data_IF_696995751707
#
_entry.id   IF_696995751707
#
_cell.length_a   1.000
_cell.length_b   1.000
_cell.length_c   1.000
_cell.angle_alpha   90.00
_cell.angle_beta   90.00
_cell.angle_gamma   90.00
#
_symmetry.space_group_name_H-M   'P 1'
#
loop_
_entity.id
_entity.type
_entity.pdbx_description
1 polymer ?
#
# COMPACT_ATOMS: atom_id res chain seq x y z
N UNK A 1 6.47 -14.30 -5.40
CA UNK A 1 6.71 -13.42 -4.87
C UNK A 1 6.12 -11.99 -5.54
N UNK A 2 5.92 -10.97 -4.73
CA UNK A 2 4.85 -9.61 -4.92
C UNK A 2 5.79 -8.73 -4.78
N UNK A 3 6.19 -8.00 -5.72
CA UNK A 3 6.93 -6.78 -5.54
C UNK A 3 5.93 -4.91 -5.98
N UNK A 4 6.02 -4.54 -4.75
CA UNK A 4 5.31 -2.98 -5.52
C UNK A 4 6.31 -1.91 -4.79
N UNK A 5 5.74 -1.44 -5.23
CA UNK A 5 6.85 -0.10 -5.34
C UNK A 5 5.92 0.82 -3.73
N UNK A 6 6.35 1.83 -3.58
CA UNK A 6 5.83 3.32 -2.68
C UNK A 6 6.04 4.23 -2.77
N UNK A 7 4.85 4.99 -2.83
CA UNK A 7 5.28 6.71 -3.22
C UNK A 7 6.12 7.33 -2.53
N UNK A 8 6.44 8.64 -2.58
CA UNK A 8 6.95 9.46 -1.67
C UNK A 8 5.86 10.10 -0.37
N UNK A 9 4.30 9.64 -0.94
CA UNK A 9 3.00 10.13 0.08
C UNK A 9 2.52 8.75 0.81
N UNK A 10 3.33 8.16 1.06
CA UNK A 10 3.38 6.64 1.46
C UNK A 10 2.16 5.65 0.88
N UNK A 11 1.45 5.93 -0.56
CA UNK A 11 1.09 5.11 -1.58
C UNK A 11 1.78 3.61 -1.43
N UNK A 12 1.12 2.61 -1.84
CA UNK A 12 1.89 1.49 -2.04
C UNK A 12 1.11 0.45 -3.00
N UNK A 13 0.80 0.08 -4.14
CA UNK A 13 -0.33 -0.02 -5.45
C UNK A 13 -0.59 1.00 -5.38
N UNK A 14 -2.36 0.79 -6.11
CA UNK A 14 -2.84 1.95 -5.91
C UNK A 14 -3.78 2.43 -5.07
N UNK A 15 -3.01 2.21 -3.46
CA UNK A 15 -3.07 2.22 -2.30
C UNK A 15 -3.00 3.32 -2.06
N UNK A 16 -3.94 4.80 -2.23
CA UNK A 16 -3.37 6.44 -2.18
C UNK A 16 -4.09 6.78 -0.50
N UNK A 17 -3.36 7.56 -0.12
CA UNK A 17 -3.74 8.01 1.16
C UNK A 17 -4.74 9.16 1.05
N UNK A 18 -4.53 10.02 -0.34
CA UNK A 18 -5.77 10.80 -0.80
C UNK A 18 -7.06 10.40 -1.35
N UNK A 19 -6.96 9.05 -1.99
CA UNK A 19 -8.46 8.87 -2.17
C UNK A 19 -9.05 8.83 -1.01
N UNK A 20 -10.53 9.07 -1.12
CA UNK A 20 -11.83 8.87 -0.12
C UNK A 20 -11.47 7.82 0.97
N UNK A 21 -11.68 8.09 2.44
CA UNK A 21 -11.43 6.85 3.19
C UNK A 21 -12.53 5.56 2.94
N UNK A 22 -13.28 5.66 2.45
CA UNK A 22 -14.39 4.52 1.84
C UNK A 22 -13.58 3.55 0.92
N UNK A 23 -12.94 4.42 -0.26
CA UNK A 23 -12.71 3.63 -1.32
C UNK A 23 -10.81 2.85 -0.96
N UNK A 24 -10.35 3.47 0.04
CA UNK A 24 -9.13 3.35 0.53
C UNK A 24 -9.38 2.30 1.34
N UNK A 25 -10.48 2.08 2.41
CA UNK A 25 -10.98 0.94 3.27
C UNK A 25 -11.07 -0.26 2.70
N UNK A 26 -11.77 0.10 1.11
CA UNK A 26 -12.56 -1.40 0.23
C UNK A 26 -10.81 -1.96 0.03
N UNK A 27 -10.05 -0.93 -0.55
CA UNK A 27 -8.87 -1.82 -0.55
C UNK A 27 -7.92 -2.43 0.39
N UNK A 28 -8.38 -2.14 1.50
CA UNK A 28 -6.81 -2.41 3.10
C UNK A 28 -7.63 -3.31 3.16
N UNK A 29 -9.11 -3.35 3.69
CA UNK A 29 -10.50 -3.93 4.19
C UNK A 29 -11.53 -4.70 3.64
N UNK A 30 -11.03 -5.20 2.41
CA UNK A 30 -12.32 -5.66 1.31
C UNK A 30 -13.10 -6.86 2.19
N UNK A 31 -14.59 -6.57 1.09
CA UNK A 31 -15.29 -7.69 1.36
C UNK A 31 -14.61 -9.29 0.82
N UNK A 32 -15.07 -10.56 1.86
CA UNK A 32 -14.27 -11.20 2.03
C UNK A 32 -14.40 -12.15 -0.06
N UNK A 33 -13.49 -12.20 -0.41
CA UNK A 33 -13.05 -12.84 -2.05
C UNK A 33 -12.43 -11.37 -2.68
N UNK A 34 -13.00 -10.60 -2.34
CA UNK A 34 -12.71 -9.47 -3.40
C UNK A 34 -11.09 -8.98 -3.47
N UNK A 35 -10.86 -9.13 -4.56
CA UNK A 35 -9.49 -9.26 -5.14
C UNK A 35 -8.76 -7.60 -5.81
N UNK A 36 -10.14 -6.90 -6.19
CA UNK A 36 -9.50 -5.69 -6.97
C UNK A 36 -10.19 -4.75 -6.28
N UNK A 37 -9.91 -3.24 -6.07
CA UNK A 37 -10.58 -2.16 -5.57
C UNK A 37 -10.50 -1.16 -6.66
N UNK A 38 -11.44 -0.12 -6.53
CA UNK A 38 -11.43 1.49 -7.39
C UNK A 38 -11.12 2.81 -6.24
N UNK A 39 -10.27 3.00 -6.29
CA UNK A 39 -9.94 4.47 -5.88
C UNK A 39 -9.62 5.86 -6.84
N UNK A 40 -10.20 6.50 -6.19
CA UNK A 40 -10.17 7.98 -6.61
C UNK A 40 -9.57 9.12 -6.22
N UNK A 41 -7.58 8.92 -6.24
CA UNK A 41 -6.69 10.04 -5.24
C UNK A 41 -7.20 10.95 -5.75
N UNK A 42 -6.89 11.99 -5.21
CA UNK A 42 -6.83 13.50 -5.44
C UNK A 42 -5.56 13.79 -6.23
N UNK A 43 -4.70 13.30 -6.67
CA UNK A 43 -3.13 13.21 -7.23
C UNK A 43 -3.46 12.66 -8.43
N UNK A 44 -4.85 11.92 -8.71
CA UNK A 44 -4.54 11.49 -10.22
C UNK A 44 -6.45 12.10 -10.73
N UNK A 45 -5.70 12.12 -11.54
CA UNK A 45 -7.11 12.74 -12.68
C UNK A 45 -7.93 11.67 -13.15
N UNK A 46 -7.10 10.79 -13.22
CA UNK A 46 -7.92 9.28 -13.61
C UNK A 46 -8.08 8.35 -12.57
N UNK A 47 -9.33 7.44 -12.27
CA UNK A 47 -9.37 6.29 -11.65
C UNK A 47 -8.17 5.50 -11.65
N UNK A 48 -7.94 4.74 -10.07
CA UNK A 48 -7.46 3.83 -9.80
C UNK A 48 -7.76 2.06 -9.86
N UNK A 49 -6.91 1.23 -9.83
CA UNK A 49 -7.05 0.27 -10.10
C UNK A 49 -6.05 -0.65 -9.40
N UNK A 50 -6.45 -0.95 -7.99
CA UNK A 50 -5.61 -1.76 -7.37
C UNK A 50 -5.75 -3.07 -6.66
N UNK A 51 -4.88 -3.83 -6.37
CA UNK A 51 -5.16 -4.83 -5.45
C UNK A 51 -5.47 -4.92 -4.46
N UNK A 52 -6.55 -5.56 -3.92
CA UNK A 52 -6.33 -5.51 -2.26
C UNK A 52 -5.32 -5.66 -1.32
N UNK A 53 -5.44 -5.37 -0.52
CA UNK A 53 -4.18 -5.84 0.71
C UNK A 53 -3.90 -7.60 0.99
N UNK A 54 -5.13 -7.98 0.81
CA UNK A 54 -4.94 -9.41 1.43
C UNK A 54 -4.90 -10.27 -0.25
N UNK A 55 -5.26 -9.64 -1.19
CA UNK A 55 -4.56 -9.97 -2.72
C UNK A 55 -3.00 -9.81 -2.43
N UNK A 56 -2.23 -8.03 -1.88
CA UNK A 56 -1.23 -8.39 -2.31
C UNK A 56 -0.17 -9.49 -1.02
N UNK A 57 -0.52 -9.99 -0.12
CA UNK A 57 -0.22 -10.69 1.39
C UNK A 57 -0.47 -12.03 0.80
N UNK A 58 -1.05 -12.28 -0.42
CA UNK A 58 -1.26 -13.36 -0.80
C UNK A 58 -0.39 -14.33 -1.69
N UNK A 59 1.21 -13.91 -0.69
CA UNK A 59 2.34 -14.67 -1.77
C UNK A 59 3.27 -15.18 -0.38
N UNK A 60 4.58 -15.72 -0.68
CA UNK A 60 5.46 -16.42 0.02
C UNK A 60 6.61 -14.98 0.54
N UNK A 61 6.08 -14.15 -0.77
CA UNK A 61 7.14 -13.42 -0.23
C UNK A 61 6.89 -11.64 -0.89
N UNK A 62 7.17 -10.82 -0.05
CA UNK A 62 6.78 -9.18 -0.89
C UNK A 62 8.43 -8.66 -0.37
N UNK A 63 8.05 -7.62 -1.40
CA UNK A 63 9.88 -6.72 -1.95
C UNK A 63 9.28 -5.56 -1.88
N UNK A 64 9.45 -4.80 -1.07
CA UNK A 64 9.18 -3.31 -1.60
C UNK A 64 10.21 -2.52 -2.20
N UNK A 65 10.00 -2.38 -3.76
CA UNK A 65 11.12 -1.76 -4.54
C UNK A 65 11.20 -0.52 -4.17
N UNK A 66 11.96 0.41 -3.41
CA UNK A 66 11.60 1.71 -3.16
C UNK A 66 13.14 2.43 -2.74
N UNK A 67 14.23 2.54 -4.18
CA UNK A 67 15.04 3.09 -4.08
C UNK A 67 15.68 4.33 -4.25
N UNK A 68 16.31 4.63 -3.87
CA UNK A 68 16.36 6.31 -3.39
C UNK A 68 16.55 7.16 -2.08
N UNK A 69 17.22 8.63 -1.97
CA UNK A 69 16.68 8.71 -0.88
C UNK A 69 15.57 9.47 -0.07
N UNK A 70 15.08 9.78 -0.84
CA UNK A 70 13.76 10.47 -0.91
C UNK A 70 12.85 9.38 -0.70
N UNK A 71 12.72 8.07 -1.01
CA UNK A 71 11.48 6.60 -0.74
C UNK A 71 12.44 6.08 0.58
N UNK A 72 13.79 6.17 1.18
CA UNK A 72 14.02 6.04 2.34
C UNK A 72 13.66 6.71 3.02
N UNK A 73 13.58 8.23 3.07
CA UNK A 73 13.52 8.72 4.17
C UNK A 73 11.73 9.19 4.23
N UNK A 74 10.87 8.58 3.00
CA UNK A 74 9.50 7.80 3.14
C UNK A 74 9.24 6.91 4.30
N UNK A 75 10.33 6.00 3.86
CA UNK A 75 10.15 4.63 4.44
C UNK A 75 10.76 4.66 5.99
N UNK A 76 11.36 5.53 6.18
CA UNK A 76 11.55 5.85 7.69
C UNK A 76 10.37 6.42 8.61
N UNK A 77 9.76 7.63 7.82
CA UNK A 77 8.83 8.27 8.38
C UNK A 77 7.28 7.22 8.23
N UNK A 78 7.52 6.25 7.40
CA UNK A 78 5.96 5.24 7.38
C UNK A 78 6.61 4.42 8.77
N UNK A 79 7.83 3.73 8.58
CA UNK A 79 8.38 2.89 10.25
C UNK A 79 7.93 3.33 11.86
N UNK A 80 8.04 4.69 11.25
CA UNK A 80 7.75 5.80 13.02
C UNK A 80 6.11 5.50 13.27
N UNK A 81 5.46 5.38 12.46
CA UNK A 81 4.26 5.43 12.76
C UNK A 81 2.84 4.27 12.52
N UNK A 82 1.87 4.10 12.83
CA UNK A 82 1.08 3.28 12.53
C UNK A 82 -0.56 3.78 12.11
N UNK A 83 -0.69 4.74 11.25
CA UNK A 83 -1.81 4.61 10.69
C UNK A 83 -2.08 4.60 9.24
N UNK A 84 -2.41 3.63 9.26
CA UNK A 84 -2.63 2.63 7.50
C UNK A 84 -3.00 3.54 6.67
N UNK A 85 -4.36 4.80 7.41
CA UNK A 85 -4.44 5.64 6.21
C UNK A 85 -4.12 6.69 6.18
N UNK A 86 -3.10 7.20 6.72
CA UNK A 86 -1.99 7.72 6.55
C UNK A 86 -1.28 8.04 5.48
N UNK A 87 -0.66 6.20 5.57
CA UNK A 87 0.47 6.07 5.19
C UNK A 87 -0.33 4.41 4.25
N UNK A 88 -0.59 4.09 3.21
CA UNK A 88 -1.28 2.88 3.22
C UNK A 88 -0.19 1.67 3.28
N UNK A 89 1.58 2.55 2.80
CA UNK A 89 2.39 1.45 3.22
C UNK A 89 2.40 0.17 4.06
N UNK A 90 2.01 1.34 5.24
CA UNK A 90 2.06 0.72 6.83
C UNK A 90 1.71 -0.52 6.62
N UNK A 91 0.38 -0.58 6.00
CA UNK A 91 -0.54 -1.92 6.04
C UNK A 91 0.48 -3.65 5.92
N UNK A 92 1.76 -3.14 5.31
CA UNK A 92 2.60 -3.90 5.03
C UNK A 92 3.34 -4.86 5.81
N UNK A 93 3.40 -3.64 6.87
CA UNK A 93 4.94 -3.87 8.08
C UNK A 93 3.91 -4.53 9.08
N UNK A 94 2.44 -4.11 9.73
CA UNK A 94 2.07 -4.83 10.45
C UNK A 94 1.23 -6.38 10.68
N UNK A 95 1.43 -6.34 9.01
CA UNK A 95 0.62 -7.83 9.12
C UNK A 95 1.65 -8.71 8.82
N UNK A 96 1.23 -10.03 9.36
CA UNK A 96 2.39 -11.12 9.27
C UNK A 96 2.16 -12.59 9.21
N UNK A 97 1.15 -12.36 7.98
CA UNK A 97 0.81 -13.35 6.96
C UNK A 97 1.99 -13.79 5.99
N UNK A 98 2.97 -13.11 5.45
CA UNK A 98 3.82 -12.84 4.65
C UNK A 98 5.39 -11.91 4.95
N UNK A 99 6.46 -12.72 4.82
CA UNK A 99 7.61 -11.75 5.14
C UNK A 99 7.91 -10.56 4.17
N UNK A 100 8.29 -9.47 4.54
CA UNK A 100 8.54 -8.06 3.88
C UNK A 100 10.63 -7.72 3.79
N UNK A 101 10.26 -7.69 2.42
CA UNK A 101 11.53 -6.85 2.19
C UNK A 101 11.65 -5.94 1.43
N UNK A 102 12.74 -5.02 1.68
CA UNK A 102 12.79 -3.62 0.77
C UNK A 102 14.79 -3.55 0.05
N UNK A 103 14.14 -3.03 -1.26
CA UNK A 103 14.91 -3.18 -2.00
C UNK A 103 15.20 -1.83 -2.81
#
# INVERSE_FOLDING_TARGET
>A
MTVVGMGEDGHTASLFPSAPREELLQGLEPRAGEKVAVLNPTVSDVARITLTLPRLTASRWLVIAAPGDAKRRTLEEALGGDDVLAMPVRSLFVQHDVPVEFW
#
